data_IF_478517292755
#
_entry.id   IF_478517292755
#
_cell.length_a   1.000
_cell.length_b   1.000
_cell.length_c   1.000
_cell.angle_alpha   90.00
_cell.angle_beta   90.00
_cell.angle_gamma   90.00
#
_symmetry.space_group_name_H-M   'P 1'
#
loop_
_entity.id
_entity.type
_entity.pdbx_description
1 polymer ?
#
# COMPACT_ATOMS: atom_id res chain seq x y z
N UNK A 1 21.81 63.02 -22.67
CA UNK A 1 20.74 63.19 -23.52
C UNK A 1 20.58 62.72 -24.80
N UNK A 2 19.15 62.27 -25.55
CA UNK A 2 19.51 61.89 -26.75
C UNK A 2 19.25 60.12 -26.41
N UNK A 3 17.49 59.13 -26.62
CA UNK A 3 17.41 57.85 -26.74
C UNK A 3 17.98 57.82 -28.25
N UNK A 4 18.15 57.16 -28.48
CA UNK A 4 17.42 56.35 -30.08
C UNK A 4 16.41 56.04 -30.30
N UNK A 5 15.59 56.78 -32.30
CA UNK A 5 14.70 56.07 -32.35
C UNK A 5 14.14 54.77 -32.79
N UNK A 6 12.63 55.23 -32.56
CA UNK A 6 11.98 53.42 -32.90
C UNK A 6 11.93 53.38 -34.79
N UNK A 7 12.20 52.51 -35.35
CA UNK A 7 12.22 52.37 -36.67
C UNK A 7 10.66 51.38 -36.69
N UNK A 8 10.18 52.02 -38.02
CA UNK A 8 8.97 51.76 -38.24
C UNK A 8 8.99 50.57 -39.30
N UNK A 9 9.11 49.65 -39.21
CA UNK A 9 8.79 47.99 -39.99
C UNK A 9 7.50 48.16 -40.78
N UNK A 10 7.65 48.47 -41.88
CA UNK A 10 6.23 48.56 -42.82
C UNK A 10 5.20 47.18 -42.71
N UNK A 11 4.45 47.59 -43.07
CA UNK A 11 2.85 46.30 -43.56
C UNK A 11 3.59 45.35 -44.40
N UNK A 12 3.61 43.88 -44.33
CA UNK A 12 3.61 43.03 -45.46
C UNK A 12 2.30 42.16 -45.21
N UNK A 13 1.85 42.27 -46.13
CA UNK A 13 0.32 41.75 -46.43
C UNK A 13 0.82 40.02 -47.37
N UNK A 14 0.70 39.32 -46.66
CA UNK A 14 0.74 37.94 -46.84
C UNK A 14 -0.60 37.06 -46.53
N UNK A 15 -1.30 36.73 -47.47
CA UNK A 15 -2.60 36.37 -47.38
C UNK A 15 -2.46 34.77 -47.53
N UNK A 16 -3.30 34.16 -46.69
CA UNK A 16 -4.12 32.59 -46.83
C UNK A 16 -3.13 31.55 -46.17
N UNK A 17 -3.06 30.84 -45.04
CA UNK A 17 -2.80 29.69 -44.93
C UNK A 17 -3.35 29.18 -43.36
N UNK A 18 -4.37 29.03 -42.78
CA UNK A 18 -5.31 28.72 -41.77
C UNK A 18 -4.00 27.39 -41.43
N UNK A 19 -3.78 27.47 -40.17
CA UNK A 19 -3.52 26.68 -39.15
C UNK A 19 -3.89 27.68 -38.10
N UNK A 20 -5.24 27.43 -37.48
CA UNK A 20 -5.43 27.54 -36.26
C UNK A 20 -4.67 26.56 -35.68
N UNK A 21 -3.52 26.80 -35.45
CA UNK A 21 -2.78 25.99 -34.05
C UNK A 21 -3.77 25.83 -32.46
N UNK A 22 -4.41 25.48 -32.39
CA UNK A 22 -5.59 25.84 -31.26
C UNK A 22 -3.97 24.81 -30.29
N UNK A 23 -3.56 25.61 -29.53
CA UNK A 23 -2.88 25.74 -28.09
C UNK A 23 -3.98 24.87 -27.50
N UNK A 24 -4.14 23.30 -27.61
CA UNK A 24 -4.20 22.67 -27.01
C UNK A 24 -3.94 22.91 -25.09
N UNK A 25 -4.65 24.16 -24.42
CA UNK A 25 -3.72 24.08 -23.03
C UNK A 25 -4.43 22.89 -22.52
N UNK A 26 -3.32 21.97 -22.06
CA UNK A 26 -3.13 20.78 -21.62
C UNK A 26 -3.57 20.82 -19.75
N UNK A 27 -5.04 21.20 -19.66
CA UNK A 27 -5.96 21.40 -18.43
C UNK A 27 -4.90 20.80 -17.76
N UNK A 28 -4.17 21.43 -16.41
CA UNK A 28 -3.67 20.85 -14.86
C UNK A 28 -4.75 20.86 -14.33
N UNK A 29 -4.97 19.29 -14.12
CA UNK A 29 -5.50 18.96 -13.27
C UNK A 29 -5.30 19.16 -11.85
N UNK A 30 -5.53 19.41 -10.78
CA UNK A 30 -5.58 20.29 -9.13
C UNK A 30 -5.32 18.34 -9.21
N UNK A 31 -4.36 18.59 -7.82
CA UNK A 31 -3.66 17.18 -7.84
C UNK A 31 -4.87 17.47 -6.18
N UNK A 32 -5.17 16.48 -5.33
CA UNK A 32 -5.50 16.56 -3.98
C UNK A 32 -4.38 15.54 -2.94
N UNK A 33 -4.59 15.46 -2.14
CA UNK A 33 -3.83 14.49 -0.83
C UNK A 33 -4.28 13.56 -0.83
N UNK A 34 -5.64 13.06 -1.39
CA UNK A 34 -6.27 11.60 -1.30
C UNK A 34 -5.71 11.24 -2.65
N UNK A 35 -4.76 11.78 -3.63
CA UNK A 35 -4.35 11.12 -4.85
C UNK A 35 -3.06 10.42 -4.09
N UNK A 36 -2.25 11.01 -3.06
CA UNK A 36 -1.19 10.38 -2.39
C UNK A 36 -1.16 9.74 -1.46
N UNK A 37 -2.26 9.36 -0.94
CA UNK A 37 -2.80 8.56 -0.08
C UNK A 37 -2.74 9.36 1.47
N UNK A 38 -2.84 10.82 1.22
CA UNK A 38 -2.34 11.72 2.34
C UNK A 38 -3.85 11.73 3.00
N UNK A 39 -4.13 11.70 4.29
CA UNK A 39 -5.33 12.38 4.58
C UNK A 39 -5.27 13.50 5.83
N UNK A 40 -6.27 14.62 5.47
CA UNK A 40 -5.41 16.11 5.75
C UNK A 40 -4.96 16.12 7.31
N UNK A 41 -5.90 15.44 8.35
CA UNK A 41 -5.86 15.42 9.68
C UNK A 41 -4.60 14.85 10.17
N UNK A 42 -4.50 13.62 9.63
CA UNK A 42 -3.42 12.48 10.18
C UNK A 42 -2.32 11.98 9.41
N UNK A 43 -2.55 13.01 8.10
CA UNK A 43 -1.13 12.48 7.30
C UNK A 43 -1.03 11.57 6.51
N UNK A 44 -0.31 10.26 6.45
CA UNK A 44 -0.32 9.08 5.82
C UNK A 44 -0.49 7.87 7.21
N UNK A 45 -0.94 8.10 7.76
CA UNK A 45 -1.48 7.49 8.93
C UNK A 45 -3.41 6.79 8.61
N UNK A 46 -3.70 5.79 8.52
CA UNK A 46 -5.09 5.23 8.30
C UNK A 46 -5.95 5.73 9.16
N UNK A 47 -7.01 6.34 8.86
CA UNK A 47 -8.24 6.30 9.71
C UNK A 47 -9.03 5.16 10.04
N UNK A 48 -8.87 5.14 11.71
CA UNK A 48 -9.37 4.54 12.05
C UNK A 48 -9.21 2.47 11.90
N UNK A 49 -7.97 1.61 12.01
CA UNK A 49 -7.62 0.71 11.35
C UNK A 49 -8.61 -0.64 11.72
N UNK A 50 -9.02 -1.03 10.81
CA UNK A 50 -10.03 -2.69 11.01
C UNK A 50 -9.72 -3.49 12.04
N UNK A 51 -10.19 -3.79 13.40
CA UNK A 51 -9.81 -4.08 14.17
C UNK A 51 -10.06 -5.84 14.02
N UNK A 52 -10.81 -6.22 12.60
CA UNK A 52 -11.36 -7.59 12.51
C UNK A 52 -11.33 -7.85 10.76
N UNK A 53 -11.38 -8.90 10.45
CA UNK A 53 -12.15 -9.43 9.35
C UNK A 53 -13.49 -9.97 9.08
N UNK A 54 -14.04 -9.57 8.39
CA UNK A 54 -15.84 -10.75 8.77
C UNK A 54 -14.79 -12.01 7.54
N UNK A 55 -15.46 -13.40 7.92
CA UNK A 55 -15.52 -14.76 8.01
C UNK A 55 -13.93 -14.73 7.52
N UNK A 56 -13.02 -14.16 8.36
CA UNK A 56 -12.01 -14.69 8.97
C UNK A 56 -11.52 -15.04 9.64
N UNK A 57 -11.95 -15.92 10.54
CA UNK A 57 -11.81 -16.51 12.29
C UNK A 57 -10.56 -16.73 12.41
N UNK A 58 -9.64 -17.54 11.78
CA UNK A 58 -8.38 -17.89 11.68
C UNK A 58 -7.74 -16.28 11.92
N UNK A 59 -7.82 -15.58 10.74
CA UNK A 59 -6.58 -14.56 11.51
C UNK A 59 -7.09 -13.62 12.00
N UNK A 60 -8.22 -13.07 12.36
CA UNK A 60 -8.76 -12.58 13.72
C UNK A 60 -7.92 -13.09 15.21
N UNK A 61 -8.41 -14.83 14.79
CA UNK A 61 -8.08 -15.77 16.04
C UNK A 61 -6.20 -15.13 16.64
N UNK A 62 -5.46 -15.27 15.28
CA UNK A 62 -4.13 -15.03 15.43
C UNK A 62 -4.09 -13.52 15.30
N UNK A 63 -4.45 -12.76 15.31
CA UNK A 63 -4.40 -11.41 15.51
C UNK A 63 -4.32 -10.95 16.72
N UNK A 64 -5.69 -11.46 18.24
CA UNK A 64 -6.04 -11.28 19.25
C UNK A 64 -5.18 -12.67 19.81
N UNK A 65 -4.94 -13.29 19.61
CA UNK A 65 -3.62 -14.42 20.42
C UNK A 65 -2.30 -14.32 20.10
N UNK A 66 -1.79 -13.39 18.97
CA UNK A 66 -0.18 -13.40 18.96
C UNK A 66 0.58 -13.20 20.34
N UNK A 67 -0.01 -12.31 21.25
CA UNK A 67 0.80 -11.77 22.44
C UNK A 67 0.69 -12.92 23.46
N UNK A 68 0.00 -13.78 23.42
CA UNK A 68 -0.08 -14.99 23.89
C UNK A 68 1.06 -16.16 23.69
N UNK A 69 0.83 -16.49 22.03
CA UNK A 69 1.67 -17.59 21.44
C UNK A 69 2.90 -16.92 21.62
N UNK A 70 3.10 -15.87 21.39
CA UNK A 70 4.65 -15.28 21.69
C UNK A 70 5.26 -15.25 22.89
N UNK A 71 4.35 -15.22 23.94
CA UNK A 71 5.01 -15.51 25.36
C UNK A 71 5.01 -17.19 25.75
N UNK A 72 3.92 -17.97 24.98
CA UNK A 72 4.18 -19.09 25.71
C UNK A 72 5.29 -19.90 24.35
N UNK A 73 5.64 -19.11 23.34
CA UNK A 73 6.93 -19.92 22.20
C UNK A 73 5.72 -20.86 21.75
N UNK A 74 4.40 -20.08 20.91
CA UNK A 74 3.70 -21.45 20.63
C UNK A 74 3.41 -21.15 19.21
N UNK A 75 4.03 -19.85 18.65
CA UNK A 75 3.21 -18.97 17.42
C UNK A 75 4.09 -19.97 16.28
N UNK A 76 5.31 -20.75 15.98
CA UNK A 76 5.44 -21.94 14.99
C UNK A 76 4.33 -23.09 15.55
N UNK A 77 3.74 -23.46 16.33
CA UNK A 77 3.54 -24.85 16.36
C UNK A 77 1.56 -24.22 16.32
N UNK A 78 1.35 -23.25 16.22
CA UNK A 78 0.04 -22.85 15.37
C UNK A 78 0.02 -22.14 14.16
N UNK A 79 1.20 -21.75 13.66
CA UNK A 79 1.06 -21.90 12.39
C UNK A 79 1.77 -22.99 11.22
N UNK A 80 1.96 -24.13 12.32
CA UNK A 80 2.43 -25.67 11.23
C UNK A 80 1.30 -26.40 11.43
N UNK A 81 0.20 -26.33 12.75
CA UNK A 81 -0.81 -27.23 12.71
C UNK A 81 -2.35 -26.36 11.87
N UNK A 82 -2.29 -24.84 11.65
CA UNK A 82 -2.96 -24.58 11.19
C UNK A 82 -2.77 -24.51 9.23
N UNK A 83 -3.61 -25.26 8.62
CA UNK A 83 -3.83 -25.40 7.28
C UNK A 83 -4.04 -24.89 6.15
N UNK A 84 -4.85 -23.76 6.49
CA UNK A 84 -4.97 -22.59 5.43
C UNK A 84 -5.25 -20.98 7.19
N UNK A 85 -4.60 -20.24 6.49
CA UNK A 85 -5.18 -18.91 7.24
C UNK A 85 -6.03 -17.98 5.92
N UNK A 86 -5.43 -18.41 5.14
CA UNK A 86 -6.44 -17.47 4.05
C UNK A 86 -6.69 -18.02 2.56
N UNK A 87 -7.42 -18.98 2.77
CA UNK A 87 -8.05 -20.09 1.57
C UNK A 87 -8.10 -19.69 0.78
N UNK A 88 -9.07 -18.46 0.28
CA UNK A 88 -9.42 -17.50 -0.55
C UNK A 88 -9.10 -16.06 -0.36
N UNK A 89 -8.97 -15.07 -1.23
CA UNK A 89 -9.23 -13.31 -0.89
C UNK A 89 -10.97 -13.18 -1.53
N UNK A 90 -11.20 -12.94 -0.59
CA UNK A 90 -12.63 -12.51 -0.96
C UNK A 90 -12.66 -11.24 -2.08
N UNK A 91 -13.67 -11.36 -3.37
CA UNK A 91 -13.77 -10.33 -4.10
C UNK A 91 -14.59 -9.00 -3.20
N UNK A 92 -15.12 -8.69 -2.67
CA UNK A 92 -15.70 -8.05 -1.61
C UNK A 92 -14.57 -6.95 -0.83
N UNK A 93 -13.59 -7.38 -1.02
CA UNK A 93 -12.49 -6.69 0.01
C UNK A 93 -12.08 -5.49 -1.14
N UNK A 94 -12.27 -4.36 0.57
CA UNK A 94 -11.49 -3.14 0.11
C UNK A 94 -10.15 -3.18 0.51
N UNK A 95 -9.40 -2.33 -0.05
CA UNK A 95 -8.10 -1.68 0.37
C UNK A 95 -7.87 -2.29 2.01
N UNK A 96 -8.77 -1.45 2.97
CA UNK A 96 -8.56 -1.91 4.52
C UNK A 96 -8.38 -3.35 5.19
N UNK A 97 -9.15 -3.79 3.86
CA UNK A 97 -9.03 -5.14 4.31
C UNK A 97 -7.50 -6.19 4.04
N UNK A 98 -7.25 -5.62 2.84
CA UNK A 98 -6.07 -5.91 2.45
C UNK A 98 -4.67 -5.63 3.40
N UNK A 99 -4.70 -4.37 3.65
CA UNK A 99 -4.16 -3.72 4.70
C UNK A 99 -4.13 -4.67 6.37
N UNK A 100 -5.44 -4.98 6.54
CA UNK A 100 -5.60 -5.46 7.99
C UNK A 100 -4.84 -6.76 7.87
N UNK A 101 -5.18 -7.47 6.53
CA UNK A 101 -4.21 -8.95 6.52
C UNK A 101 -2.76 -8.84 6.27
N UNK A 102 -2.27 -7.29 5.78
CA UNK A 102 -1.12 -7.55 5.73
C UNK A 102 -0.11 -7.05 6.70
N UNK A 103 -1.19 -6.55 7.50
CA UNK A 103 -0.65 -6.32 8.97
C UNK A 103 -0.54 -7.82 9.85
N UNK A 104 -1.43 -8.45 9.88
CA UNK A 104 -1.48 -9.76 10.56
C UNK A 104 -0.58 -10.34 10.54
N UNK A 105 -0.88 -10.89 8.98
CA UNK A 105 0.78 -11.82 8.98
C UNK A 105 1.74 -11.12 8.57
N UNK A 106 2.07 -10.04 8.71
CA UNK A 106 3.39 -9.15 8.82
C UNK A 106 3.92 -9.72 10.17
N UNK A 107 3.31 -9.36 11.06
CA UNK A 107 3.35 -9.61 12.83
C UNK A 107 3.64 -10.94 12.71
N UNK A 108 2.56 -12.22 12.13
CA UNK A 108 3.09 -13.38 12.08
C UNK A 108 4.40 -14.08 11.60
N UNK A 109 4.51 -13.56 10.72
CA UNK A 109 5.40 -13.66 9.50
C UNK A 109 7.11 -13.23 10.62
N UNK A 110 6.69 -12.04 10.89
CA UNK A 110 8.17 -11.70 11.90
C UNK A 110 8.50 -12.66 13.58
N UNK A 111 7.11 -13.19 13.96
CA UNK A 111 7.01 -13.65 15.09
C UNK A 111 7.01 -15.34 15.07
N UNK A 112 6.81 -16.14 13.35
CA UNK A 112 7.33 -17.16 13.43
C UNK A 112 8.96 -17.15 12.83
N UNK A 113 9.59 -15.84 12.26
CA UNK A 113 11.08 -16.09 12.10
C UNK A 113 11.91 -16.33 13.35
N UNK A 114 11.11 -14.96 14.38
CA UNK A 114 12.17 -14.73 15.12
C UNK A 114 11.61 -15.51 17.12
N UNK A 115 10.26 -16.38 17.19
CA UNK A 115 10.41 -16.78 18.05
C UNK A 115 11.08 -17.44 19.10
N UNK A 116 12.46 -18.32 18.24
CA UNK A 116 13.21 -18.92 19.14
C UNK A 116 14.53 -18.09 19.26
N UNK A 117 14.86 -17.43 20.30
CA UNK A 117 16.59 -16.42 20.35
C UNK A 117 17.33 -17.09 20.18
N UNK A 118 18.27 -16.81 18.81
CA UNK A 118 19.53 -16.92 18.43
C UNK A 118 19.23 -18.36 17.48
N UNK A 119 18.27 -18.32 17.37
CA UNK A 119 17.70 -19.35 16.13
C UNK A 119 16.26 -19.06 15.01
N UNK A 120 16.77 -17.66 14.22
CA UNK A 120 15.75 -17.58 13.06
C UNK A 120 15.49 -18.82 12.29
N UNK A 121 13.83 -18.48 11.68
CA UNK A 121 13.58 -19.63 11.22
C UNK A 121 14.47 -19.28 9.20
N UNK A 122 14.71 -20.15 8.82
CA UNK A 122 15.28 -19.46 7.24
C UNK A 122 14.23 -19.83 6.29
N UNK A 123 13.40 -20.68 6.60
CA UNK A 123 12.01 -20.50 5.69
C UNK A 123 10.42 -20.23 6.17
N UNK A 124 9.65 -20.02 5.46
CA UNK A 124 8.15 -19.35 6.39
C UNK A 124 6.95 -20.99 5.43
N UNK A 125 6.44 -21.46 6.06
CA UNK A 125 5.71 -22.35 5.57
C UNK A 125 4.38 -21.72 4.68
N UNK A 126 3.80 -22.29 3.72
CA UNK A 126 3.39 -22.05 2.89
C UNK A 126 2.19 -21.43 3.19
N UNK A 127 1.44 -21.91 4.15
CA UNK A 127 -0.19 -21.66 4.40
C UNK A 127 0.06 -19.67 4.82
N UNK A 128 1.62 -19.35 5.24
CA UNK A 128 1.87 -18.45 5.56
C UNK A 128 2.60 -17.27 4.21
N UNK A 129 3.52 -18.26 4.15
CA UNK A 129 3.83 -17.48 2.75
C UNK A 129 3.59 -17.02 1.46
N UNK A 130 2.24 -17.92 1.03
CA UNK A 130 1.81 -17.48 0.00
C UNK A 130 0.49 -16.43 0.26
N UNK A 131 -0.45 -16.54 1.04
CA UNK A 131 -1.07 -15.31 1.39
C UNK A 131 -0.51 -14.13 1.85
N UNK A 132 0.18 -13.84 2.36
CA UNK A 132 1.40 -12.50 2.46
C UNK A 132 1.67 -11.91 1.41
N UNK A 133 2.69 -13.53 0.42
CA UNK A 133 2.81 -12.76 -1.00
C UNK A 133 2.12 -12.26 -2.22
N UNK A 134 0.67 -12.77 -1.69
CA UNK A 134 -0.41 -12.43 -2.69
C UNK A 134 -0.56 -11.58 -2.02
N UNK A 135 -1.37 -11.36 -0.78
CA UNK A 135 -1.49 -9.84 -0.20
C UNK A 135 -0.92 -8.66 -0.87
N UNK A 136 0.81 -8.58 -0.45
CA UNK A 136 1.91 -7.59 -1.41
C UNK A 136 1.88 -7.65 -2.17
N UNK A 137 0.77 -8.42 -3.17
CA UNK A 137 1.08 -8.20 -4.43
C UNK A 137 0.10 -7.07 -4.87
N UNK A 138 -1.48 -7.32 -4.00
CA UNK A 138 -2.41 -6.42 -3.96
C UNK A 138 -2.27 -4.74 -3.60
N UNK A 139 -1.12 -4.67 -2.85
CA UNK A 139 -0.81 -3.74 -2.47
C UNK A 139 0.35 -3.20 -2.83
N UNK A 140 1.13 -3.73 -3.09
CA UNK A 140 2.11 -3.13 -4.21
C UNK A 140 3.77 -2.99 -3.23
N UNK A 141 3.21 -3.92 -2.13
CA UNK A 141 4.35 -4.18 -1.00
C UNK A 141 4.98 -5.46 -0.93
N UNK A 142 6.05 -5.33 -0.44
CA UNK A 142 6.81 -6.59 -0.08
C UNK A 142 6.26 -7.19 1.10
N UNK A 143 6.51 -8.25 1.18
CA UNK A 143 5.97 -8.88 2.49
C UNK A 143 6.69 -9.62 3.41
N UNK A 144 6.98 -8.02 4.31
CA UNK A 144 7.64 -7.71 4.96
C UNK A 144 7.11 -6.84 6.53
N UNK A 145 7.63 -7.05 7.45
CA UNK A 145 6.95 -5.61 8.46
C UNK A 145 7.31 -5.14 8.24
N UNK A 146 6.74 -3.83 7.67
CA UNK A 146 7.38 -2.43 7.59
C UNK A 146 6.55 -1.09 8.62
N UNK A 147 6.74 0.30 8.27
CA UNK A 147 6.06 0.99 9.34
C UNK A 147 4.42 0.84 9.00
N UNK A 148 4.49 0.88 8.02
CA UNK A 148 2.71 1.14 7.21
C UNK A 148 1.63 -0.20 7.38
N UNK A 149 2.71 -1.38 8.11
CA UNK A 149 2.49 -2.52 8.34
C UNK A 149 1.67 -3.17 9.67
N UNK A 150 2.64 -1.75 10.99
CA UNK A 150 2.59 -1.86 12.43
C UNK A 150 1.63 -1.48 12.79
#
# INVERSE_FOLDING_TARGET
>A
MSQPKAIAISSWSGRVGGEEDCMTSRAFQSLSLADFGIAPEQGFLPADPCESLPDCPTLNYLSHELPKLLSARQVRRFINEEPSFLPSIPSSWGEDDYRTVMRILSFAGHAYVWETPGQPAAKLPPQLARPWHEIGQKLGRPPVLSYASY
#
